data_IF_842842420813
#
_entry.id   IF_842842420813
#
_cell.length_a   1.000
_cell.length_b   1.000
_cell.length_c   1.000
_cell.angle_alpha   90.00
_cell.angle_beta   90.00
_cell.angle_gamma   90.00
#
_symmetry.space_group_name_H-M   'P 1'
#
loop_
_entity.id
_entity.type
_entity.pdbx_description
1 polymer ?
#
# COMPACT_ATOMS: atom_id res chain seq x y z
N UNK A 1 11.74 24.93 -4.19
CA UNK A 1 10.56 24.63 -5.24
C UNK A 1 9.90 25.75 -5.03
N UNK A 2 8.80 26.26 -5.92
CA UNK A 2 7.86 27.20 -6.49
C UNK A 2 6.41 26.59 -6.00
N UNK A 3 5.30 27.46 -5.73
CA UNK A 3 4.36 26.92 -5.35
C UNK A 3 4.11 25.77 -6.54
N UNK A 4 4.15 26.67 -7.38
CA UNK A 4 3.61 25.60 -8.95
C UNK A 4 3.95 24.15 -9.21
N UNK A 5 5.56 24.40 -8.62
CA UNK A 5 6.20 22.94 -8.31
C UNK A 5 5.64 21.87 -7.58
N UNK A 6 5.66 22.64 -6.55
CA UNK A 6 4.90 21.66 -5.13
C UNK A 6 3.34 21.10 -5.84
N UNK A 7 2.49 22.49 -6.80
CA UNK A 7 1.37 21.52 -6.71
C UNK A 7 1.14 20.63 -8.03
N UNK A 8 2.45 20.98 -9.03
CA UNK A 8 2.47 19.71 -10.28
C UNK A 8 3.44 18.45 -9.72
N UNK A 9 4.21 18.49 -8.71
CA UNK A 9 4.24 17.17 -7.56
C UNK A 9 3.34 16.79 -7.13
N UNK A 10 2.36 17.17 -6.46
CA UNK A 10 0.97 16.42 -6.12
C UNK A 10 0.15 15.56 -6.67
N UNK A 11 -0.31 16.51 -8.45
CA UNK A 11 -0.70 16.34 -9.01
C UNK A 11 -0.17 14.95 -9.97
N UNK A 12 1.29 15.11 -10.06
CA UNK A 12 2.06 13.85 -10.22
C UNK A 12 1.91 12.46 -9.27
N UNK A 13 2.16 12.57 -7.77
CA UNK A 13 1.36 11.66 -6.99
C UNK A 13 0.19 11.26 -7.16
N UNK A 14 -0.43 12.09 -6.87
CA UNK A 14 -2.04 11.79 -6.87
C UNK A 14 -2.32 11.11 -8.34
N UNK A 15 -2.22 11.63 -8.88
CA UNK A 15 -2.51 10.73 -10.38
C UNK A 15 -2.03 9.61 -10.67
N UNK A 16 -0.78 9.36 -10.67
CA UNK A 16 -0.09 7.97 -10.30
C UNK A 16 -0.48 6.96 -9.28
N UNK A 17 -0.74 7.18 -8.33
CA UNK A 17 -1.85 6.53 -6.82
C UNK A 17 -2.87 6.22 -7.89
N UNK A 18 -3.53 6.81 -8.34
CA UNK A 18 -4.90 6.78 -8.87
C UNK A 18 -5.13 5.64 -9.60
N UNK A 19 -4.28 5.47 -10.58
CA UNK A 19 -3.45 4.56 -11.63
C UNK A 19 -3.31 3.18 -10.89
N UNK A 20 -2.35 3.64 -9.74
CA UNK A 20 -2.26 2.26 -9.32
C UNK A 20 -3.41 1.29 -7.92
N UNK A 21 -4.03 2.16 -7.63
CA UNK A 21 -5.57 1.69 -7.09
C UNK A 21 -5.98 1.22 -8.08
N UNK A 22 -6.59 2.13 -9.08
CA UNK A 22 -7.34 1.18 -10.44
C UNK A 22 -6.24 0.25 -10.95
N UNK A 23 -4.97 -0.20 -11.16
CA UNK A 23 -4.49 -1.54 -11.54
C UNK A 23 -4.76 -2.52 -11.01
N UNK A 24 -4.68 -2.16 -9.39
CA UNK A 24 -4.65 -3.50 -8.37
C UNK A 24 -5.50 -4.57 -8.44
N UNK A 25 -6.53 -3.88 -8.53
CA UNK A 25 -8.03 -4.62 -8.47
C UNK A 25 -8.27 -5.09 -10.04
N UNK A 26 -8.09 -4.17 -10.95
CA UNK A 26 -8.82 -4.54 -12.36
C UNK A 26 -7.84 -5.92 -12.77
N UNK A 27 -6.66 -6.03 -12.18
CA UNK A 27 -5.46 -6.94 -12.82
C UNK A 27 -6.46 -8.29 -12.19
N UNK A 28 -6.42 -8.24 -10.73
CA UNK A 28 -6.70 -9.04 -9.70
C UNK A 28 -8.14 -9.74 -10.87
N UNK A 29 -9.24 -9.12 -11.02
CA UNK A 29 -10.13 -9.47 -11.57
C UNK A 29 -10.12 -10.34 -13.00
N UNK A 30 -9.18 -9.33 -14.18
CA UNK A 30 -8.96 -9.85 -14.99
C UNK A 30 -8.66 -11.48 -14.91
N UNK A 31 -7.47 -11.61 -14.68
CA UNK A 31 -6.68 -12.57 -14.48
C UNK A 31 -7.48 -13.93 -13.98
N UNK A 32 -8.52 -13.64 -12.76
CA UNK A 32 -9.34 -14.51 -12.80
C UNK A 32 -10.50 -14.72 -13.53
N UNK A 33 -10.82 -13.71 -14.48
CA UNK A 33 -11.70 -13.78 -15.87
C UNK A 33 -11.16 -14.75 -16.97
N UNK A 34 -9.74 -14.57 -17.19
CA UNK A 34 -8.52 -15.31 -18.27
C UNK A 34 -8.69 -16.47 -17.65
N UNK A 35 -8.72 -17.11 -16.33
CA UNK A 35 -8.19 -17.90 -15.83
C UNK A 35 -9.13 -19.03 -15.81
N UNK A 36 -10.59 -18.89 -15.24
CA UNK A 36 -11.66 -19.23 -14.59
C UNK A 36 -10.88 -19.70 -13.03
N UNK A 37 -9.77 -19.33 -12.41
CA UNK A 37 -9.00 -19.96 -11.10
C UNK A 37 -9.43 -18.82 -9.70
N UNK A 38 -9.34 -19.04 -8.62
CA UNK A 38 -9.76 -17.54 -8.08
C UNK A 38 -8.16 -17.68 -7.32
N UNK A 39 -7.73 -18.89 -7.68
CA UNK A 39 -5.75 -18.33 -6.99
C UNK A 39 -5.35 -17.94 -7.70
N UNK A 40 -5.74 -17.95 -9.26
CA UNK A 40 -4.63 -16.70 -10.16
C UNK A 40 -4.62 -15.69 -9.55
N UNK A 41 -5.38 -15.08 -9.06
CA UNK A 41 -5.64 -13.74 -7.91
C UNK A 41 -4.45 -13.64 -7.69
N UNK A 42 -4.05 -14.19 -6.33
CA UNK A 42 -2.77 -14.60 -5.47
C UNK A 42 -1.68 -14.36 -6.37
N UNK A 43 -1.76 -15.28 -7.04
CA UNK A 43 -0.21 -15.01 -7.99
C UNK A 43 -0.02 -13.94 -8.51
N UNK A 44 -1.01 -13.31 -8.95
CA UNK A 44 -1.06 -11.72 -9.65
C UNK A 44 -0.37 -11.07 -8.76
N UNK A 45 -1.03 -11.20 -7.06
CA UNK A 45 -0.49 -9.99 -6.44
C UNK A 45 0.78 -10.39 -5.70
N UNK A 46 1.36 -11.54 -5.43
CA UNK A 46 2.82 -12.39 -5.91
C UNK A 46 3.71 -11.27 -6.51
N UNK A 47 3.07 -11.71 -7.81
CA UNK A 47 4.01 -10.51 -9.26
C UNK A 47 4.41 -9.07 -8.36
N UNK A 48 3.41 -8.29 -7.75
CA UNK A 48 3.24 -6.90 -7.55
C UNK A 48 4.33 -6.88 -6.56
N UNK A 49 4.62 -7.61 -5.41
CA UNK A 49 5.43 -7.23 -4.72
C UNK A 49 6.73 -7.94 -4.72
N UNK A 50 6.75 -8.71 -5.81
CA UNK A 50 8.32 -9.47 -5.50
C UNK A 50 9.42 -8.69 -6.24
N UNK A 51 9.19 -7.39 -7.77
CA UNK A 51 10.28 -6.61 -8.13
C UNK A 51 10.76 -5.87 -6.40
N UNK A 52 9.69 -5.47 -5.50
CA UNK A 52 10.23 -4.59 -4.50
C UNK A 52 11.19 -5.78 -3.45
N UNK A 53 11.28 -6.93 -3.32
CA UNK A 53 11.88 -7.76 -2.83
C UNK A 53 13.42 -8.15 -3.11
N UNK A 54 13.54 -8.41 -4.84
CA UNK A 54 14.54 -9.19 -5.63
C UNK A 54 15.28 -7.56 -5.81
N UNK A 55 14.79 -7.02 -6.57
CA UNK A 55 15.42 -5.90 -7.13
C UNK A 55 15.31 -4.71 -6.32
N UNK A 56 14.86 -4.24 -5.04
CA UNK A 56 15.23 -2.86 -4.30
C UNK A 56 16.86 -2.65 -4.28
N UNK A 57 18.13 -3.72 -4.14
CA UNK A 57 19.05 -2.73 -3.89
C UNK A 57 19.70 -2.73 -5.38
N UNK A 58 19.31 -2.97 -6.71
CA UNK A 58 19.78 -2.40 -7.92
C UNK A 58 19.36 -1.41 -8.15
N UNK A 59 17.66 -0.79 -7.92
CA UNK A 59 16.83 -0.08 -8.16
C UNK A 59 17.13 1.19 -7.07
N UNK A 60 18.26 0.87 -6.06
CA UNK A 60 18.40 2.25 -5.58
C UNK A 60 20.26 2.40 -5.98
N UNK A 61 20.46 2.15 -6.14
CA UNK A 61 21.89 1.80 -7.65
C UNK A 61 21.58 2.70 -8.60
N UNK A 62 20.86 1.89 -9.48
CA UNK A 62 20.30 2.69 -10.43
C UNK A 62 19.46 4.42 -10.38
N UNK A 63 18.87 4.69 -9.13
CA UNK A 63 18.39 6.43 -9.31
C UNK A 63 20.02 6.83 -8.77
N UNK A 64 20.56 6.42 -7.51
CA UNK A 64 21.79 7.05 -7.74
C UNK A 64 22.83 7.43 -8.32
N UNK A 65 22.56 6.82 -9.68
CA UNK A 65 23.66 7.36 -11.04
C UNK A 65 22.78 7.89 -11.96
N UNK A 66 21.62 8.32 -11.69
CA UNK A 66 20.70 8.75 -12.56
C UNK A 66 20.34 9.90 -12.44
N UNK A 67 19.48 10.85 -12.66
CA UNK A 67 19.03 11.99 -13.01
C UNK A 67 17.55 11.37 -12.19
N UNK A 68 17.46 11.72 -10.96
CA UNK A 68 16.02 10.93 -10.34
C UNK A 68 14.67 11.46 -10.72
N UNK A 69 14.31 12.79 -10.98
CA UNK A 69 13.60 13.52 -11.73
C UNK A 69 13.25 12.48 -12.67
N UNK A 70 14.25 12.91 -13.70
CA UNK A 70 13.89 12.02 -15.15
C UNK A 70 13.44 10.52 -15.51
N UNK A 71 13.91 10.05 -14.05
CA UNK A 71 14.50 8.62 -14.48
C UNK A 71 12.71 8.30 -13.89
N UNK A 72 11.97 8.74 -12.98
CA UNK A 72 10.25 8.92 -12.33
C UNK A 72 10.00 9.06 -13.99
N UNK A 73 10.02 9.73 -14.59
CA UNK A 73 9.19 10.44 -15.73
C UNK A 73 9.42 9.11 -16.59
N UNK A 74 10.73 8.97 -17.02
CA UNK A 74 10.13 7.05 -17.77
C UNK A 74 9.69 6.05 -16.88
N UNK A 75 9.82 6.05 -15.75
CA UNK A 75 9.11 4.98 -14.61
C UNK A 75 7.39 5.03 -15.58
N UNK A 76 7.02 6.14 -15.36
CA UNK A 76 5.69 6.58 -15.45
C UNK A 76 4.84 5.92 -17.00
N UNK A 77 6.11 6.24 -17.95
CA UNK A 77 6.16 6.35 -19.26
C UNK A 77 6.15 4.72 -19.60
N UNK A 78 7.06 4.16 -18.73
CA UNK A 78 7.37 2.67 -19.43
C UNK A 78 5.48 1.90 -18.46
N UNK A 79 5.27 2.42 -17.36
CA UNK A 79 4.08 1.86 -16.77
C UNK A 79 2.66 2.28 -17.43
N UNK A 80 2.57 3.06 -18.25
CA UNK A 80 1.93 3.45 -19.26
C UNK A 80 1.35 2.98 -20.67
N UNK A 81 2.94 2.99 -21.18
CA UNK A 81 2.75 1.97 -22.07
C UNK A 81 2.91 0.51 -22.07
N UNK A 82 3.14 -0.32 -21.25
CA UNK A 82 2.47 -1.67 -20.34
C UNK A 82 1.31 -1.96 -20.56
N UNK A 83 0.71 -0.84 -19.90
CA UNK A 83 -0.73 -1.38 -20.12
C UNK A 83 -1.63 -0.73 -21.23
N UNK A 84 -1.04 -0.04 -22.30
CA UNK A 84 -1.28 0.15 -23.49
C UNK A 84 -1.54 -0.89 -23.83
N UNK A 85 -0.38 -2.14 -23.90
CA UNK A 85 0.23 -3.33 -24.67
C UNK A 85 -0.73 -4.24 -23.94
N UNK A 86 -0.96 -4.27 -22.65
CA UNK A 86 -2.23 -5.11 -22.32
C UNK A 86 -3.73 -5.22 -22.74
N UNK A 87 -3.65 -3.57 -22.89
CA UNK A 87 -5.04 -3.46 -23.51
C UNK A 87 -5.34 -3.83 -24.84
N UNK A 88 -3.90 -3.46 -25.29
CA UNK A 88 -4.48 -4.00 -27.07
C UNK A 88 -4.63 -5.78 -26.72
N UNK A 89 -4.19 -6.35 -26.15
CA UNK A 89 -3.69 -7.82 -26.19
C UNK A 89 -4.94 -8.59 -25.48
N UNK A 90 -5.18 -7.91 -24.46
CA UNK A 90 -6.57 -8.34 -23.82
C UNK A 90 -7.86 -8.50 -25.18
N UNK A 91 -8.24 -7.02 -25.43
CA UNK A 91 -8.85 -6.70 -26.65
C UNK A 91 -8.87 -7.61 -28.18
N UNK A 92 -7.99 -8.32 -28.30
CA UNK A 92 -7.19 -9.30 -29.32
C UNK A 92 -7.67 -10.52 -28.55
N UNK A 93 -8.03 -10.42 -27.68
CA UNK A 93 -8.47 -12.03 -27.03
C UNK A 93 -6.76 -13.36 -26.62
N UNK A 94 -5.96 -12.25 -26.60
CA UNK A 94 -4.81 -12.97 -26.57
C UNK A 94 -3.93 -12.97 -25.50
N UNK A 95 -4.47 -11.83 -24.36
CA UNK A 95 -4.11 -12.20 -22.93
C UNK A 95 -3.93 -13.08 -22.51
N UNK A 96 -3.42 -13.80 -22.13
CA UNK A 96 -2.89 -14.94 -20.61
C UNK A 96 -2.71 -14.54 -19.16
N UNK A 97 -3.16 -15.41 -18.18
CA UNK A 97 -2.53 -14.98 -17.14
C UNK A 97 -0.87 -15.23 -17.46
N UNK A 98 -0.15 -15.49 -18.08
CA UNK A 98 1.15 -15.27 -17.61
C UNK A 98 1.78 -13.57 -18.50
N UNK A 99 1.13 -13.17 -19.48
CA UNK A 99 0.83 -12.02 -19.82
C UNK A 99 0.37 -11.22 -18.65
N UNK A 100 -0.68 -11.28 -18.00
CA UNK A 100 -1.16 -10.24 -16.42
C UNK A 100 -0.18 -10.13 -15.86
N UNK A 101 0.29 -11.73 -15.36
CA UNK A 101 1.69 -11.89 -14.52
C UNK A 101 2.61 -10.80 -14.53
N UNK A 102 3.49 -11.02 -15.55
CA UNK A 102 3.98 -9.72 -16.05
C UNK A 102 3.90 -8.38 -16.23
N UNK A 103 2.73 -7.95 -16.79
CA UNK A 103 1.94 -6.91 -16.52
C UNK A 103 2.26 -6.20 -15.31
N UNK A 104 1.87 -7.29 -14.14
CA UNK A 104 1.74 -7.12 -12.82
C UNK A 104 3.32 -6.46 -12.11
N UNK A 105 4.21 -7.31 -12.57
CA UNK A 105 6.00 -7.34 -11.91
C UNK A 105 5.97 -6.15 -12.81
N UNK A 106 5.95 -6.09 -14.18
CA UNK A 106 6.42 -4.27 -14.58
C UNK A 106 5.84 -3.04 -14.12
N UNK A 107 4.60 -3.34 -13.61
CA UNK A 107 3.85 -2.12 -13.23
C UNK A 107 4.29 -1.97 -11.70
N UNK A 108 4.41 -2.73 -11.21
CA UNK A 108 4.94 -2.64 -9.44
C UNK A 108 6.57 -2.35 -9.85
N UNK A 109 7.37 -3.06 -10.34
CA UNK A 109 8.66 -2.34 -10.75
C UNK A 109 8.34 -0.83 -11.03
N UNK A 110 7.89 -0.29 -11.94
CA UNK A 110 7.63 0.99 -12.32
C UNK A 110 6.92 2.07 -11.19
N UNK A 111 6.40 1.21 -10.20
CA UNK A 111 5.87 1.77 -8.71
C UNK A 111 7.17 2.57 -8.15
N UNK A 112 8.08 1.24 -7.71
CA UNK A 112 8.78 1.06 -6.73
C UNK A 112 10.01 1.85 -7.46
N UNK A 113 10.23 2.23 -8.59
CA UNK A 113 11.53 2.85 -8.98
C UNK A 113 10.69 4.40 -9.22
N UNK A 114 9.99 4.94 -9.18
CA UNK A 114 8.99 6.10 -9.09
C UNK A 114 9.35 6.53 -7.94
N UNK A 115 8.88 5.62 -6.42
CA UNK A 115 8.75 5.89 -5.31
C UNK A 115 10.49 6.20 -4.66
N UNK A 116 11.01 5.61 -5.49
CA UNK A 116 12.81 5.39 -5.02
C UNK A 116 13.20 6.82 -5.60
N UNK A 117 12.85 7.02 -6.61
CA UNK A 117 13.11 8.44 -7.40
C UNK A 117 12.74 9.52 -6.42
N UNK A 118 11.45 10.19 -6.37
CA UNK A 118 10.64 11.15 -6.04
C UNK A 118 11.24 11.02 -4.31
N UNK A 119 11.92 10.14 -3.83
CA UNK A 119 12.37 10.27 -2.32
C UNK A 119 13.94 10.81 -2.57
N UNK A 120 14.59 10.77 -3.48
CA UNK A 120 15.69 10.62 -3.96
C UNK A 120 16.14 12.48 -4.27
N UNK A 121 14.98 12.63 -5.45
CA UNK A 121 14.61 14.14 -5.60
C UNK A 121 14.57 15.25 -4.90
N UNK A 122 13.32 14.50 -4.02
CA UNK A 122 13.22 15.59 -2.89
C UNK A 122 14.45 15.82 -2.08
N UNK A 123 15.07 14.68 -1.62
CA UNK A 123 16.48 14.45 -0.69
C UNK A 123 17.21 15.68 -1.59
N UNK A 124 17.37 15.65 -2.51
CA UNK A 124 19.13 16.08 -3.58
C UNK A 124 18.39 17.51 -3.67
N UNK A 125 16.93 18.03 -3.60
CA UNK A 125 16.75 19.60 -4.43
C UNK A 125 15.50 20.65 -3.71
N UNK A 126 14.92 19.99 -2.45
CA UNK A 126 14.35 20.77 -1.38
C UNK A 126 14.87 21.28 -0.47
N UNK A 127 14.55 22.56 0.14
CA UNK A 127 15.15 23.17 1.26
C UNK A 127 14.29 22.10 2.20
N UNK A 128 15.00 21.83 3.74
CA UNK A 128 15.11 21.06 4.92
C UNK A 128 13.08 21.52 5.69
N UNK A 129 12.65 22.91 4.96
CA UNK A 129 11.29 23.66 5.59
C UNK A 129 10.31 23.25 4.46
N UNK A 130 10.59 22.88 3.08
CA UNK A 130 9.96 22.18 1.96
C UNK A 130 9.41 20.53 1.97
N UNK A 131 10.41 19.97 2.86
CA UNK A 131 10.44 18.84 2.96
C UNK A 131 9.74 18.00 3.24
N UNK A 132 9.04 18.65 4.43
CA UNK A 132 8.16 18.05 5.55
C UNK A 132 6.54 17.93 4.49
N UNK A 133 6.37 19.22 4.12
CA UNK A 133 5.28 19.26 2.75
C UNK A 133 5.60 18.68 1.86
N UNK A 134 6.66 18.36 0.88
CA UNK A 134 6.51 17.45 0.20
C UNK A 134 6.12 15.88 0.52
N UNK A 135 6.71 15.29 1.52
CA UNK A 135 6.47 14.65 2.28
C UNK A 135 4.89 14.20 2.66
N UNK A 136 4.52 15.32 3.55
CA UNK A 136 3.02 14.92 3.65
C UNK A 136 2.05 14.92 2.38
N UNK A 137 2.38 15.38 1.40
CA UNK A 137 2.04 15.47 0.25
C UNK A 137 1.97 13.98 -0.53
N UNK A 138 2.97 13.61 -0.33
CA UNK A 138 3.00 12.38 -0.96
C UNK A 138 2.64 11.48 -0.01
N UNK A 139 2.68 11.20 0.98
CA UNK A 139 1.76 10.37 1.94
C UNK A 139 0.14 10.40 1.71
N UNK A 140 -0.34 11.44 1.87
CA UNK A 140 -1.68 11.66 2.00
C UNK A 140 -2.40 12.03 0.38
N UNK A 141 -1.85 12.32 -0.41
CA UNK A 141 -1.94 12.27 -1.42
C UNK A 141 -1.82 10.98 -2.75
N UNK A 142 -0.70 10.22 -2.06
CA UNK A 142 -0.59 8.65 -2.37
C UNK A 142 -1.63 7.75 -1.69
N UNK A 143 -2.24 8.10 -0.36
CA UNK A 143 -3.24 7.11 0.13
C UNK A 143 -4.15 7.49 -0.71
N UNK A 144 -5.01 8.60 -0.82
CA UNK A 144 -6.00 9.07 -1.19
C UNK A 144 -6.27 9.08 -2.60
N UNK A 145 -5.04 9.04 -3.28
CA UNK A 145 -5.18 8.19 -5.06
C UNK A 145 -5.36 7.15 -4.84
N UNK A 146 -4.66 6.23 -4.01
CA UNK A 146 -5.10 4.84 -3.96
C UNK A 146 -6.20 4.47 -3.94
N UNK A 147 -6.55 4.90 -2.79
CA UNK A 147 -8.05 4.56 -2.00
C UNK A 147 -8.94 4.84 -3.34
N UNK A 148 -9.23 6.59 -3.73
CA UNK A 148 -9.93 6.52 -4.88
C UNK A 148 -10.12 5.87 -5.75
N UNK A 149 -8.32 5.54 -6.61
CA UNK A 149 -8.91 4.81 -7.56
C UNK A 149 -9.00 3.18 -7.66
N UNK A 150 -8.95 2.82 -6.45
CA UNK A 150 -9.45 1.37 -5.91
C UNK A 150 -10.66 1.29 -6.49
N UNK A 151 -11.63 2.82 -5.43
CA UNK A 151 -12.84 2.34 -5.42
C UNK A 151 -13.57 2.52 -6.47
N UNK A 152 -12.98 3.32 -7.60
CA UNK A 152 -13.42 3.61 -8.65
C UNK A 152 -13.15 2.44 -10.09
N UNK A 153 -12.09 1.15 -9.67
CA UNK A 153 -11.75 0.24 -10.50
C UNK A 153 -13.37 -0.82 -10.88
N UNK A 154 -13.92 -0.69 -9.88
CA UNK A 154 -15.09 -1.80 -10.05
C UNK A 154 -16.15 -1.37 -11.05
N UNK A 155 -16.49 0.29 -10.78
CA UNK A 155 -17.73 0.66 -11.21
C UNK A 155 -17.04 0.84 -12.80
N UNK A 156 -15.49 1.45 -13.32
CA UNK A 156 -14.81 1.16 -14.14
C UNK A 156 -15.44 0.05 -15.51
N UNK A 157 -14.70 -0.82 -14.24
CA UNK A 157 -14.85 -2.39 -14.95
C UNK A 157 -16.48 -2.93 -15.57
N UNK A 158 -17.00 -2.57 -14.61
CA UNK A 158 -18.60 -2.64 -15.21
C UNK A 158 -18.97 -1.92 -16.11
N UNK A 159 -18.56 -0.73 -16.03
CA UNK A 159 -19.42 0.28 -17.26
C UNK A 159 -18.59 -0.30 -18.72
N UNK A 160 -17.07 0.16 -18.28
CA UNK A 160 -16.24 0.40 -19.67
C UNK A 160 -15.78 -1.01 -20.36
N UNK A 161 -15.98 -2.28 -19.54
CA UNK A 161 -15.52 -3.89 -19.53
C UNK A 161 -14.03 -3.18 -19.52
N UNK A 162 -13.00 -4.76 -19.47
CA UNK A 162 -11.93 -4.84 -18.95
C UNK A 162 -10.99 -3.79 -19.96
N UNK A 163 -10.77 -3.99 -21.46
CA UNK A 163 -9.74 -3.43 -22.38
C UNK A 163 -9.93 -1.56 -21.97
N UNK A 164 -10.84 -0.97 -21.90
CA UNK A 164 -11.25 0.00 -21.62
C UNK A 164 -11.08 1.12 -20.21
N UNK A 165 -10.87 -0.31 -19.24
CA UNK A 165 -10.33 0.25 -18.12
C UNK A 165 -9.09 -0.10 -17.77
N UNK A 166 -8.49 -0.55 -18.13
CA UNK A 166 -6.50 -0.93 -18.63
C UNK A 166 -6.33 0.24 -19.23
N UNK A 167 -7.00 0.88 -20.36
CA UNK A 167 -6.55 2.04 -21.22
C UNK A 167 -6.74 3.44 -19.89
N UNK A 168 -7.58 3.49 -19.44
CA UNK A 168 -8.09 4.37 -18.54
C UNK A 168 -7.02 4.61 -17.45
N UNK A 169 -6.63 2.98 -16.94
CA UNK A 169 -5.45 3.23 -15.83
C UNK A 169 -4.32 3.54 -16.93
N UNK A 170 -4.03 3.34 -17.62
CA UNK A 170 -2.80 3.63 -18.71
C UNK A 170 -2.77 5.19 -18.52
N UNK A 171 -3.56 5.87 -18.55
CA UNK A 171 -3.69 7.44 -18.95
C UNK A 171 -3.49 8.09 -17.75
N UNK A 172 -4.02 7.55 -16.48
CA UNK A 172 -3.33 8.32 -15.58
C UNK A 172 -2.37 8.23 -15.36
N UNK A 173 -1.06 6.70 -15.56
CA UNK A 173 0.33 6.94 -15.31
C UNK A 173 0.70 7.84 -16.48
N UNK A 174 -0.07 8.09 -18.11
CA UNK A 174 0.61 8.89 -19.19
C UNK A 174 0.70 10.33 -18.26
N UNK A 175 -0.63 10.82 -17.76
CA UNK A 175 -0.59 12.29 -17.22
C UNK A 175 0.34 12.47 -16.24
N UNK A 176 0.48 11.67 -15.04
CA UNK A 176 1.48 11.39 -13.74
C UNK A 176 2.99 11.51 -15.12
N UNK A 177 3.63 11.13 -16.00
CA UNK A 177 4.34 11.32 -16.59
C UNK A 177 4.54 12.78 -16.79
N UNK A 178 3.98 13.32 -17.60
CA UNK A 178 3.51 15.07 -18.08
C UNK A 178 3.80 15.77 -16.62
N UNK A 179 2.98 15.42 -15.40
CA UNK A 179 2.92 16.50 -14.17
C UNK A 179 4.37 16.06 -13.96
N UNK A 180 5.22 14.87 -13.82
CA UNK A 180 6.56 14.54 -13.53
C UNK A 180 7.11 15.08 -13.99
N UNK A 181 7.20 15.43 -15.62
CA UNK A 181 7.86 16.05 -16.76
C UNK A 181 8.36 17.33 -16.35
N UNK A 182 7.20 18.24 -16.33
CA UNK A 182 7.05 19.67 -15.76
C UNK A 182 7.73 19.69 -14.80
N UNK A 183 7.54 18.97 -13.56
CA UNK A 183 8.55 18.89 -11.81
C UNK A 183 9.74 18.83 -12.77
N UNK A 184 10.42 17.67 -13.54
CA UNK A 184 12.18 17.68 -14.05
C UNK A 184 12.48 18.47 -14.55
N UNK A 185 11.69 19.04 -15.52
CA UNK A 185 12.35 20.08 -16.05
C UNK A 185 12.85 21.62 -15.28
N UNK A 186 11.81 21.77 -13.88
CA UNK A 186 11.66 22.93 -13.48
C UNK A 186 13.32 22.53 -12.37
N UNK A 187 13.13 21.13 -11.67
CA UNK A 187 14.75 20.45 -11.27
C UNK A 187 15.48 20.46 -11.55
N UNK A 188 15.68 20.54 -12.67
CA UNK A 188 16.86 20.11 -13.62
C UNK A 188 17.57 21.48 -13.37
N UNK A 189 17.96 22.29 -12.96
CA UNK A 189 18.78 23.52 -12.88
C UNK A 189 19.45 23.49 -11.39
N UNK A 190 18.74 22.56 -10.52
CA UNK A 190 19.17 22.76 -9.44
C UNK A 190 19.63 21.39 -8.90
N UNK A 191 19.77 19.99 -9.77
CA UNK A 191 19.67 19.14 -9.57
C UNK A 191 21.13 18.78 -9.82
N UNK A 192 21.96 18.38 -8.07
CA UNK A 192 23.96 18.16 -8.61
C UNK A 192 23.95 16.91 -9.03
N UNK A 193 25.30 16.99 -9.53
CA UNK A 193 25.38 16.30 -10.45
C UNK A 193 25.11 14.48 -9.56
N UNK A 194 25.17 13.34 -10.19
CA UNK A 194 25.21 12.03 -9.39
C UNK A 194 25.70 11.46 -8.58
N UNK A 195 25.81 11.55 -7.09
CA UNK A 195 26.71 11.27 -5.89
C UNK A 195 27.43 9.83 -6.53
N UNK A 196 28.63 9.44 -6.48
CA UNK A 196 29.39 8.21 -6.75
C UNK A 196 29.31 7.81 -5.71
N UNK A 197 28.59 7.55 -4.89
CA UNK A 197 28.41 5.95 -3.91
C UNK A 197 27.83 5.14 -4.39
N UNK A 198 28.99 4.34 -4.87
CA UNK A 198 28.60 2.95 -5.09
C UNK A 198 27.87 1.91 -3.99
N UNK A 199 26.84 1.84 -4.02
CA UNK A 199 25.87 1.14 -2.77
C UNK A 199 26.06 0.24 -3.32
N UNK A 200 26.80 -1.51 -2.58
CA UNK A 200 26.87 -2.38 -3.44
C UNK A 200 25.78 -3.22 -2.37
N UNK A 201 25.61 -4.57 -2.79
CA UNK A 201 24.75 -5.57 -2.25
C UNK A 201 24.60 -6.12 -0.53
N UNK A 202 26.14 -5.75 -0.04
CA UNK A 202 26.92 -6.06 0.98
C UNK A 202 26.22 -5.23 1.84
N UNK A 203 26.90 -3.47 1.32
CA UNK A 203 26.27 -2.51 2.80
C UNK A 203 24.65 -2.62 2.64
N UNK A 204 23.80 -2.82 1.77
CA UNK A 204 22.34 -2.92 1.74
C UNK A 204 22.24 -3.59 2.61
N UNK A 205 22.40 -5.05 2.63
CA UNK A 205 22.35 -6.38 3.36
C UNK A 205 22.63 -6.20 4.63
N UNK A 206 24.08 -5.26 5.25
CA UNK A 206 24.43 -4.67 6.24
C UNK A 206 23.47 -3.92 7.27
N UNK A 207 22.92 -2.93 6.25
CA UNK A 207 22.13 -1.74 7.17
C UNK A 207 20.90 -2.47 7.24
N UNK A 208 20.26 -3.32 6.42
CA UNK A 208 18.80 -4.11 6.73
C UNK A 208 19.19 -4.96 8.41
N UNK A 209 20.27 -5.51 7.86
CA UNK A 209 20.63 -6.22 9.16
C UNK A 209 21.06 -5.58 10.55
N UNK A 210 21.56 -4.33 10.32
CA UNK A 210 21.59 -3.02 11.24
C UNK A 210 20.00 -2.59 11.99
N UNK A 211 19.21 -2.30 10.61
CA UNK A 211 17.64 -2.20 11.17
C UNK A 211 17.23 -2.98 12.07
N UNK A 212 16.95 -4.55 11.96
CA UNK A 212 16.57 -5.53 12.21
C UNK A 212 16.91 -5.79 13.86
N UNK A 213 18.27 -5.70 13.65
CA UNK A 213 18.90 -5.63 15.20
C UNK A 213 18.54 -4.49 16.06
N UNK A 214 18.70 -3.58 15.60
CA UNK A 214 17.98 -2.56 16.35
C UNK A 214 16.45 -2.56 16.81
N UNK A 215 15.69 -2.74 15.72
CA UNK A 215 14.31 -3.12 16.06
C UNK A 215 14.32 -4.86 17.22
N UNK A 216 14.45 -5.55 17.12
CA UNK A 216 14.95 -6.46 18.30
C UNK A 216 15.57 -6.27 19.49
N UNK A 217 16.38 -5.12 19.92
CA UNK A 217 17.14 -4.84 20.50
C UNK A 217 16.32 -3.67 21.60
N UNK A 218 15.03 -3.72 20.93
CA UNK A 218 14.19 -2.48 21.33
C UNK A 218 12.99 -3.32 21.59
N UNK A 219 12.25 -4.04 22.64
CA UNK A 219 10.98 -4.36 22.42
C UNK A 219 9.74 -3.47 22.21
N UNK A 220 9.95 -2.19 22.78
CA UNK A 220 9.30 -1.30 22.88
C UNK A 220 8.70 -1.21 21.16
N UNK A 221 10.08 -1.19 20.02
CA UNK A 221 9.88 -0.94 18.86
C UNK A 221 8.74 -1.83 17.85
N UNK A 222 9.63 -3.04 18.49
CA UNK A 222 9.04 -4.33 17.72
C UNK A 222 7.85 -4.81 18.13
N UNK A 223 7.22 -4.34 18.94
CA UNK A 223 5.97 -4.34 19.84
C UNK A 223 4.97 -3.58 18.48
N UNK A 224 5.24 -2.30 18.30
CA UNK A 224 4.20 -1.41 17.76
C UNK A 224 4.74 -1.70 16.30
N UNK A 225 6.24 -2.41 15.41
CA UNK A 225 6.05 -2.80 14.16
C UNK A 225 5.35 -4.37 14.37
N UNK A 226 5.10 -4.96 15.40
CA UNK A 226 4.47 -6.25 15.20
C UNK A 226 2.92 -6.23 14.93
N UNK A 227 2.23 -4.91 15.83
CA UNK A 227 0.56 -4.19 15.81
C UNK A 227 0.76 -3.86 14.38
N UNK A 228 1.22 -3.36 13.74
CA UNK A 228 1.43 -2.79 11.88
C UNK A 228 1.49 -3.90 11.00
N UNK A 229 2.17 -5.25 11.32
CA UNK A 229 2.54 -6.30 10.33
C UNK A 229 1.47 -7.05 10.54
N UNK A 230 0.84 -7.15 11.88
CA UNK A 230 -0.58 -7.82 12.11
C UNK A 230 -1.38 -7.20 11.16
N UNK A 231 -2.19 -5.89 11.29
CA UNK A 231 -3.06 -5.05 10.78
C UNK A 231 -2.26 -5.06 9.38
N UNK A 232 -1.30 -5.11 8.34
CA UNK A 232 -1.09 -5.26 7.48
C UNK A 232 -1.42 -6.74 6.68
N UNK A 233 -1.75 -7.90 7.51
CA UNK A 233 -1.91 -8.96 6.92
C UNK A 233 -3.39 -8.98 6.53
N UNK A 234 -3.75 -8.31 7.54
CA UNK A 234 -5.39 -7.67 6.79
C UNK A 234 -5.22 -7.14 5.81
N UNK A 235 -5.02 -5.70 5.02
CA UNK A 235 -4.55 -5.29 4.20
C UNK A 235 -4.23 -5.96 3.19
N UNK A 236 -3.61 -7.16 3.05
CA UNK A 236 -3.05 -8.38 2.21
C UNK A 236 -4.48 -9.09 1.75
N UNK A 237 -4.52 -9.22 3.13
CA UNK A 237 -5.86 -10.41 2.85
C UNK A 237 -7.13 -9.96 2.18
N UNK A 238 -7.71 -9.09 2.53
CA UNK A 238 -8.68 -8.34 1.52
C UNK A 238 -8.58 -7.62 0.39
N UNK A 239 -7.18 -7.05 -0.01
CA UNK A 239 -6.91 -7.43 -0.93
C UNK A 239 -7.15 -8.19 -2.15
N UNK A 240 -6.32 -9.34 -1.52
CA UNK A 240 -6.00 -10.54 -2.46
C UNK A 240 -7.77 -11.45 -2.19
N UNK A 241 -8.00 -11.65 -1.64
CA UNK A 241 -9.64 -12.62 -1.40
C UNK A 241 -10.68 -11.54 -1.55
N UNK A 242 -10.39 -10.86 -1.64
CA UNK A 242 -11.91 -9.84 -2.07
C UNK A 242 -12.31 -10.17 -3.69
N UNK A 243 -11.71 -10.08 -4.19
CA UNK A 243 -12.15 -10.79 -5.75
C UNK A 243 -12.53 -12.08 -5.89
N UNK A 244 -11.94 -12.93 -5.60
CA UNK A 244 -11.66 -14.18 -5.04
C UNK A 244 -13.77 -14.55 -4.80
N UNK A 245 -13.88 -13.78 -3.23
CA UNK A 245 -14.81 -13.64 -2.49
C UNK A 245 -15.99 -13.53 -3.35
N UNK A 246 -16.18 -12.19 -3.67
CA UNK A 246 -17.44 -11.97 -4.36
C UNK A 246 -17.69 -12.86 -5.83
N UNK A 247 -16.90 -13.23 -6.34
CA UNK A 247 -17.27 -13.76 -7.62
C UNK A 247 -17.49 -15.42 -6.91
N UNK A 248 -16.85 -15.68 -6.07
CA UNK A 248 -17.67 -17.45 -5.93
C UNK A 248 -17.77 -17.71 -4.70
N UNK A 249 -18.16 -17.04 -3.74
CA UNK A 249 -18.59 -16.96 -2.40
C UNK A 249 -20.34 -15.93 -2.77
N UNK A 250 -20.19 -15.13 -2.98
CA UNK A 250 -21.64 -14.06 -2.67
C UNK A 250 -21.85 -14.50 -4.56
N UNK A 251 -21.55 -14.75 -5.57
CA UNK A 251 -21.89 -14.98 -6.84
C UNK A 251 -22.22 -13.73 -7.78
N UNK A 252 -21.38 -12.64 -7.07
CA UNK A 252 -21.60 -11.84 -7.75
C UNK A 252 -20.57 -10.93 -8.46
N UNK A 253 -20.92 -9.98 -9.77
CA UNK A 253 -19.96 -9.79 -10.55
C UNK A 253 -19.23 -8.45 -9.70
N UNK A 254 -18.32 -7.47 -11.08
CA UNK A 254 -17.32 -6.88 -10.57
C UNK A 254 -18.18 -5.08 -9.55
N UNK A 255 -19.63 -4.75 -10.54
CA UNK A 255 -20.17 -3.90 -9.87
C UNK A 255 -20.22 -3.91 -8.08
N UNK A 256 -20.23 -5.23 -7.69
CA UNK A 256 -20.55 -5.39 -6.06
C UNK A 256 -19.34 -5.41 -5.58
N UNK A 257 -18.60 -6.07 -6.33
CA UNK A 257 -16.90 -5.70 -5.70
C UNK A 257 -16.08 -4.08 -5.91
N UNK A 258 -16.86 -3.41 -6.42
CA UNK A 258 -16.42 -2.09 -6.53
C UNK A 258 -16.98 -1.37 -5.75
N UNK A 259 -18.30 -1.87 -5.02
CA UNK A 259 -19.18 -1.19 -4.09
C UNK A 259 -18.96 -1.69 -3.09
N UNK A 260 -18.33 -2.75 -2.45
CA UNK A 260 -17.47 -3.46 -1.47
C UNK A 260 -16.34 -2.44 -1.06
N UNK A 261 -15.50 -2.75 -2.37
CA UNK A 261 -14.37 -2.10 -2.08
C UNK A 261 -14.43 -0.20 -1.78
N UNK A 262 -15.43 0.12 -2.63
CA UNK A 262 -15.77 1.94 -1.91
C UNK A 262 -16.29 1.83 -0.29
N UNK A 263 -16.76 1.14 0.03
CA UNK A 263 -17.32 1.48 1.64
C UNK A 263 -15.98 1.26 2.59
N UNK A 264 -14.84 0.49 2.12
CA UNK A 264 -13.85 0.66 2.35
C UNK A 264 -13.09 2.15 2.49
N UNK A 265 -13.05 2.48 1.46
CA UNK A 265 -12.64 3.88 1.21
C UNK A 265 -13.33 4.87 2.05
N UNK A 266 -14.47 4.75 2.30
CA UNK A 266 -15.66 6.16 3.08
C UNK A 266 -14.95 5.61 4.68
N UNK A 267 -15.00 4.47 4.81
CA UNK A 267 -14.45 4.08 6.33
C UNK A 267 -13.06 4.72 6.16
N UNK A 268 -12.29 4.48 5.70
CA UNK A 268 -11.01 5.35 5.85
C UNK A 268 -10.93 6.28 5.84
N UNK A 269 -11.49 7.35 5.15
CA UNK A 269 -11.32 8.71 4.95
C UNK A 269 -12.21 8.90 6.46
N UNK A 270 -13.48 8.33 6.74
CA UNK A 270 -13.94 9.21 8.48
C UNK A 270 -13.02 8.78 9.14
N UNK A 271 -12.30 7.24 9.10
CA UNK A 271 -11.36 7.07 10.15
C UNK A 271 -10.53 8.09 10.02
N UNK A 272 -9.68 8.54 9.13
CA UNK A 272 -8.50 9.30 8.93
C UNK A 272 -8.70 10.42 9.40
N UNK A 273 -9.96 11.41 9.15
CA UNK A 273 -10.47 12.50 9.75
C UNK A 273 -10.76 12.52 11.34
N UNK A 274 -11.28 11.41 11.57
CA UNK A 274 -11.92 11.55 12.87
C UNK A 274 -10.34 10.86 14.07
N UNK A 275 -9.71 9.64 13.68
CA UNK A 275 -8.58 9.29 14.52
C UNK A 275 -7.51 10.25 15.50
N UNK A 276 -7.36 11.06 15.03
CA UNK A 276 -6.58 12.35 15.41
C UNK A 276 -7.74 12.66 16.61
N UNK A 277 -8.47 13.29 16.65
CA UNK A 277 -9.42 13.44 17.84
C UNK A 277 -10.02 12.93 19.11
N UNK A 278 -10.33 11.95 18.28
CA UNK A 278 -10.73 10.37 18.88
C UNK A 278 -9.43 9.98 19.97
N UNK A 279 -8.12 9.87 19.19
CA UNK A 279 -7.82 9.45 20.35
C UNK A 279 -6.69 10.32 21.44
N UNK A 280 -6.94 11.57 21.00
CA UNK A 280 -6.80 12.79 21.73
C UNK A 280 -7.94 12.59 23.10
N UNK A 281 -9.24 12.32 22.85
CA UNK A 281 -9.99 12.42 23.49
C UNK A 281 -10.19 11.32 24.58
N UNK A 282 -10.20 10.02 23.90
CA UNK A 282 -10.22 8.65 24.33
C UNK A 282 -8.89 8.04 25.08
N UNK A 283 -7.92 8.23 24.61
CA UNK A 283 -6.39 8.27 24.43
C UNK A 283 -5.91 6.97 23.54
N UNK A 284 -4.98 7.07 23.57
CA UNK A 284 -4.32 6.06 21.94
C UNK A 284 -4.74 4.41 22.54
N UNK A 285 -3.93 4.28 23.68
CA UNK A 285 -4.37 2.93 23.56
C UNK A 285 -5.92 2.40 23.37
N UNK A 286 -7.32 2.79 24.39
CA UNK A 286 -7.83 3.01 23.84
C UNK A 286 -8.84 2.57 22.39
N UNK A 287 -8.36 3.72 21.82
CA UNK A 287 -8.47 4.19 20.14
C UNK A 287 -7.51 2.28 19.53
N UNK A 288 -6.90 2.04 19.70
CA UNK A 288 -6.09 1.03 19.39
C UNK A 288 -6.39 -0.53 19.54
N UNK A 289 -7.33 -0.46 21.04
CA UNK A 289 -8.09 -2.18 21.43
C UNK A 289 -9.08 -1.43 20.47
N UNK A 290 -9.90 -0.90 20.41
CA UNK A 290 -11.34 -0.23 19.72
C UNK A 290 -11.36 -0.42 18.06
N UNK A 291 -9.74 -0.28 17.50
CA UNK A 291 -9.68 -0.47 16.13
C UNK A 291 -9.29 -2.01 15.96
N UNK A 292 -8.84 -2.65 16.93
CA UNK A 292 -8.63 -3.86 16.58
C UNK A 292 -10.13 -5.06 16.98
N UNK A 293 -10.60 -4.42 17.94
CA UNK A 293 -12.00 -5.25 18.06
C UNK A 293 -13.06 -4.85 17.27
N UNK A 294 -13.35 -3.89 15.97
CA UNK A 294 -13.78 -3.14 15.36
C UNK A 294 -13.29 -4.21 13.85
N UNK A 295 -12.15 -4.33 13.78
CA UNK A 295 -11.46 -4.86 12.54
C UNK A 295 -11.90 -6.61 12.66
N UNK A 296 -11.69 -7.04 14.03
CA UNK A 296 -11.89 -8.49 14.03
C UNK A 296 -13.56 -8.75 14.04
N UNK A 297 -14.47 -8.09 14.44
CA UNK A 297 -15.77 -7.96 14.18
C UNK A 297 -16.27 -8.00 12.44
N UNK A 298 -15.61 -6.84 12.19
CA UNK A 298 -15.65 -6.60 10.86
C UNK A 298 -15.35 -8.14 9.69
N UNK A 299 -14.12 -8.27 9.88
CA UNK A 299 -14.20 -9.67 9.45
C UNK A 299 -14.58 -11.19 9.87
N UNK A 300 -15.16 -10.99 11.05
CA UNK A 300 -16.22 -12.34 11.56
C UNK A 300 -16.92 -11.63 10.93
N UNK A 301 -18.33 -10.89 10.28
CA UNK A 301 -19.12 -10.32 10.10
C UNK A 301 -19.42 -10.63 8.43
N UNK A 302 -18.10 -10.53 7.93
CA UNK A 302 -17.48 -10.61 6.22
C UNK A 302 -17.53 -12.44 6.06
N UNK A 303 -17.24 -12.90 7.54
CA UNK A 303 -16.46 -14.35 7.14
C UNK A 303 -18.13 -15.15 7.13
N UNK A 304 -19.20 -14.97 7.87
CA UNK A 304 -20.43 -15.29 7.96
C UNK A 304 -21.62 -14.54 7.27
N UNK A 305 -21.09 -13.73 6.90
CA UNK A 305 -22.58 -12.56 6.18
C UNK A 305 -22.94 -13.43 4.97
N UNK A 306 -24.22 -12.76 4.56
CA UNK A 306 -24.75 -12.89 2.97
C UNK A 306 -25.33 -12.09 2.24
N UNK A 307 -25.80 -11.88 0.86
CA UNK A 307 -25.71 -10.82 0.88
C UNK A 307 -24.93 -9.74 0.24
N UNK A 308 -25.10 -8.76 -0.21
CA UNK A 308 -24.52 -7.18 -0.46
C UNK A 308 -24.21 -6.27 0.79
N UNK A 309 -24.99 -6.49 1.91
CA UNK A 309 -25.25 -4.99 3.20
C UNK A 309 -24.00 -5.40 4.09
N UNK A 310 -23.83 -6.79 4.36
CA UNK A 310 -22.62 -7.27 5.52
C UNK A 310 -21.44 -6.88 4.81
N UNK A 311 -21.43 -7.71 4.08
CA UNK A 311 -19.50 -7.15 2.83
C UNK A 311 -19.74 -5.81 2.75
N UNK A 312 -20.53 -4.94 2.60
CA UNK A 312 -19.95 -3.52 2.41
C UNK A 312 -19.75 -2.76 3.99
N UNK A 313 -21.05 -3.06 5.08
CA UNK A 313 -20.74 -2.53 6.13
C UNK A 313 -19.46 -3.09 7.15
N UNK A 314 -19.37 -4.33 6.68
CA UNK A 314 -17.73 -4.88 7.08
C UNK A 314 -16.48 -4.43 6.53
N UNK A 315 -16.78 -3.86 5.72
CA UNK A 315 -15.64 -2.70 4.62
C UNK A 315 -15.69 -1.83 5.54
N UNK A 316 -16.62 -1.04 5.56
CA UNK A 316 -16.74 0.62 5.99
C UNK A 316 -15.59 0.51 7.82
N UNK A 317 -15.55 -0.38 8.61
CA UNK A 317 -15.40 -1.00 9.67
C UNK A 317 -14.04 -1.05 9.78
N UNK A 318 -13.75 -2.06 8.47
CA UNK A 318 -12.19 -2.41 8.23
C UNK A 318 -11.39 -0.73 7.99
N UNK A 319 -12.20 -0.11 7.06
CA UNK A 319 -11.44 0.89 6.60
C UNK A 319 -11.19 2.05 7.82
N UNK A 320 -12.03 2.71 8.90
CA UNK A 320 -12.33 2.81 10.07
C UNK A 320 -10.66 2.26 11.24
N UNK A 321 -10.89 1.00 10.99
CA UNK A 321 -10.16 0.36 11.86
C UNK A 321 -8.07 0.55 11.73
N UNK A 322 -8.36 0.60 10.11
CA UNK A 322 -6.97 0.80 9.21
C UNK A 322 -6.43 1.95 9.52
N UNK A 323 -6.76 2.94 10.29
CA UNK A 323 -6.26 4.21 10.28
C UNK A 323 -5.60 4.34 12.14
N UNK A 324 -5.92 3.54 12.52
CA UNK A 324 -5.18 3.12 13.76
C UNK A 324 -3.82 2.71 14.03
N UNK A 325 -3.42 1.96 12.31
CA UNK A 325 -1.96 2.04 12.37
C UNK A 325 -0.82 3.82 12.34
N UNK A 326 -1.77 4.69 12.52
CA UNK A 326 -1.15 5.82 12.26
C UNK A 326 -0.75 6.44 13.52
N UNK A 327 -1.37 6.10 15.10
CA UNK A 327 -1.05 5.45 16.20
C UNK A 327 0.11 4.94 16.37
N UNK A 328 0.18 3.48 16.26
CA UNK A 328 1.40 2.42 16.12
C UNK A 328 2.78 2.79 15.56
N UNK A 329 2.40 3.63 14.39
CA UNK A 329 3.66 4.02 13.42
C UNK A 329 3.71 5.42 14.42
N UNK A 330 3.46 6.06 14.68
CA UNK A 330 3.98 7.33 15.25
C UNK A 330 4.73 7.08 16.69
N UNK A 331 4.34 6.04 17.18
CA UNK A 331 5.25 5.19 18.76
C UNK A 331 6.11 4.93 18.44
N UNK A 332 6.10 3.81 17.17
CA UNK A 332 7.34 3.22 16.70
C UNK A 332 8.54 4.34 16.28
N UNK A 333 7.94 5.26 15.85
CA UNK A 333 8.74 6.07 15.19
C UNK A 333 9.31 7.52 16.10
N UNK A 334 9.09 7.56 17.53
CA UNK A 334 9.08 8.26 18.36
C UNK A 334 9.94 7.27 19.43
N UNK A 335 10.11 5.87 19.66
CA UNK A 335 10.72 5.11 20.04
C UNK A 335 11.81 4.67 19.47
N UNK A 336 12.47 5.10 18.18
CA UNK A 336 13.08 4.84 17.39
C UNK A 336 14.74 5.90 17.40
N UNK A 337 15.62 5.79 17.36
CA UNK A 337 16.90 6.34 17.37
C UNK A 337 16.87 7.30 16.16
N UNK A 338 16.79 8.92 15.88
CA UNK A 338 16.69 9.34 14.80
C UNK A 338 18.11 8.96 13.57
N UNK A 339 18.79 8.51 14.19
CA UNK A 339 20.17 8.15 13.56
C UNK A 339 20.02 6.85 12.77
N UNK A 340 18.75 5.93 13.53
CA UNK A 340 18.61 4.45 12.88
C UNK A 340 17.20 4.15 12.05
N UNK A 341 16.27 5.48 11.99
CA UNK A 341 15.02 5.74 11.04
C UNK A 341 14.98 4.91 9.92
N UNK A 342 16.17 5.42 8.85
CA UNK A 342 15.97 5.04 7.96
C UNK A 342 16.75 3.68 7.52
N UNK A 343 17.46 3.01 8.54
CA UNK A 343 17.89 1.62 8.35
C UNK A 343 16.42 0.75 8.86
N UNK A 344 15.90 1.15 10.10
CA UNK A 344 14.55 0.53 10.39
C UNK A 344 13.13 0.95 9.91
N UNK A 345 13.14 1.85 8.79
CA UNK A 345 12.25 1.72 7.52
C UNK A 345 12.32 0.51 6.74
N UNK A 346 13.90 0.57 6.40
CA UNK A 346 14.14 -0.11 5.33
C UNK A 346 13.70 -1.46 5.56
N UNK A 347 14.44 -1.64 6.64
CA UNK A 347 14.20 -3.27 7.67
C UNK A 347 12.83 -3.46 7.89
N UNK A 348 11.62 -2.74 8.32
CA UNK A 348 10.35 -2.75 8.32
C UNK A 348 9.95 -3.05 6.26
N UNK A 349 10.36 -2.27 6.07
CA UNK A 349 9.71 -2.43 4.69
C UNK A 349 9.93 -4.01 3.87
N UNK A 350 11.26 -4.30 4.20
CA UNK A 350 11.48 -5.96 4.25
C UNK A 350 10.34 -6.78 4.65
N UNK A 351 10.42 -6.18 6.05
CA UNK A 351 9.87 -7.37 6.34
C UNK A 351 8.12 -7.29 5.99
N UNK A 352 7.57 -6.24 5.87
CA UNK A 352 6.08 -5.58 5.13
C UNK A 352 5.40 -6.48 3.63
N UNK A 353 7.15 -6.35 2.68
CA UNK A 353 6.95 -7.24 1.54
C UNK A 353 7.19 -9.07 1.83
N UNK A 354 7.72 -9.80 2.78
CA UNK A 354 7.77 -11.14 3.06
C UNK A 354 6.47 -11.46 3.42
N UNK A 355 5.76 -10.67 4.37
CA UNK A 355 4.60 -10.93 5.25
C UNK A 355 3.51 -10.40 4.07
N UNK A 356 3.65 -9.61 2.85
CA UNK A 356 2.76 -9.60 1.87
C UNK A 356 2.25 -11.13 1.06
N UNK A 357 3.94 -11.10 0.96
CA UNK A 357 4.49 -12.86 0.15
C UNK A 357 3.94 -14.16 0.83
N UNK A 358 3.81 -14.16 2.31
CA UNK A 358 3.18 -14.72 3.15
C UNK A 358 1.84 -14.87 2.71
N UNK A 359 1.01 -13.96 2.89
CA UNK A 359 -0.23 -14.06 2.77
C UNK A 359 -1.33 -14.21 1.66
N UNK A 360 -0.41 -13.83 1.12
CA UNK A 360 -0.85 -14.25 -1.14
C UNK A 360 -0.71 -15.27 -1.64
N UNK A 361 0.65 -16.30 -0.65
CA UNK A 361 1.06 -17.25 -0.74
C UNK A 361 -0.20 -18.01 0.03
N UNK A 362 -0.79 -17.78 1.06
CA UNK A 362 -1.94 -18.79 1.83
C UNK A 362 -3.05 -18.28 1.15
N UNK A 363 -3.27 -16.76 0.44
CA UNK A 363 -4.45 -16.73 -0.31
C UNK A 363 -5.09 -17.64 -1.45
N UNK A 364 -3.66 -17.95 -2.32
CA UNK A 364 -3.42 -18.67 -3.33
C UNK A 364 -3.87 -20.06 -3.05
N UNK A 365 -3.51 -20.73 -1.52
CA UNK A 365 -3.52 -21.85 -1.01
C UNK A 365 -5.12 -21.97 -0.67
N UNK A 366 -5.56 -21.18 0.10
CA UNK A 366 -7.11 -21.28 0.38
C UNK A 366 -7.90 -21.03 -0.87
N UNK A 367 -8.08 -20.25 -1.58
CA UNK A 367 -8.58 -20.02 -2.78
C UNK A 367 -8.68 -21.58 -3.75
N UNK A 368 -7.37 -22.09 -3.47
CA UNK A 368 -7.46 -23.47 -4.22
C UNK A 368 -8.37 -24.48 -4.17
N UNK A 369 -8.25 -24.40 -2.27
CA UNK A 369 -9.10 -25.21 -1.74
C UNK A 369 -10.62 -24.58 -1.05
N UNK A 370 -11.11 -23.75 -1.74
CA UNK A 370 -12.34 -23.17 -1.71
C UNK A 370 -12.39 -22.52 -0.24
N UNK A 371 -11.35 -22.43 0.92
CA UNK A 371 -11.59 -21.72 1.81
C UNK A 371 -11.38 -20.67 2.32
N UNK A 372 -12.52 -19.69 1.04
CA UNK A 372 -13.05 -18.39 1.71
C UNK A 372 -13.32 -18.01 3.30
N UNK A 373 -14.28 -18.05 3.12
CA UNK A 373 -14.99 -18.24 4.38
C UNK A 373 -13.99 -18.12 5.84
N UNK A 374 -12.95 -19.37 6.11
CA UNK A 374 -12.45 -20.35 7.10
C UNK A 374 -11.00 -19.16 6.79
N UNK A 375 -10.98 -18.24 6.02
CA UNK A 375 -9.61 -17.80 5.74
C UNK A 375 -9.80 -16.27 6.58
N UNK A 376 -10.99 -15.53 6.43
CA UNK A 376 -11.65 -14.40 6.85
C UNK A 376 -12.13 -14.44 8.62
N UNK A 377 -12.41 -15.99 8.97
CA UNK A 377 -12.52 -16.40 10.40
C UNK A 377 -11.04 -16.63 10.80
N UNK A 378 -10.40 -16.62 10.29
CA UNK A 378 -8.86 -16.92 10.76
C UNK A 378 -8.70 -15.65 10.82
N UNK A 379 -8.23 -14.76 9.94
CA UNK A 379 -7.90 -13.27 10.29
C UNK A 379 -8.80 -12.57 11.72
N UNK A 380 -10.07 -12.74 11.61
CA UNK A 380 -10.85 -12.14 12.80
C UNK A 380 -10.25 -12.71 13.96
N UNK A 381 -9.53 -14.15 14.34
CA UNK A 381 -9.15 -14.30 14.93
C UNK A 381 -7.68 -13.83 15.75
N UNK A 382 -6.90 -13.85 14.52
CA UNK A 382 -5.85 -13.05 14.62
C UNK A 382 -6.30 -11.69 15.41
N UNK A 383 -6.99 -10.68 14.85
CA UNK A 383 -7.28 -9.70 15.71
C UNK A 383 -7.18 -8.94 17.10
N UNK A 384 -8.33 -10.38 17.12
CA UNK A 384 -8.74 -10.61 18.87
C UNK A 384 -7.47 -11.27 19.43
N UNK A 385 -6.70 -12.06 19.18
CA UNK A 385 -5.70 -12.19 19.73
C UNK A 385 -4.46 -11.28 19.90
N UNK A 386 -4.53 -10.21 18.92
CA UNK A 386 -3.55 -8.70 18.33
C UNK A 386 -4.16 -8.09 20.31
N UNK A 387 -5.48 -8.15 19.36
CA UNK A 387 -6.54 -6.95 21.03
C UNK A 387 -6.46 -7.92 22.06
N UNK A 388 -6.12 -8.78 22.35
CA UNK A 388 -5.59 -9.42 23.82
C UNK A 388 -4.23 -9.34 24.50
N UNK A 389 -3.27 -9.25 23.19
CA UNK A 389 -2.01 -8.41 23.60
C UNK A 389 -1.81 -7.51 23.87
N UNK A 390 -2.33 -6.65 22.76
CA UNK A 390 -2.63 -4.86 23.57
C UNK A 390 -3.16 -4.44 24.84
N UNK A 391 -4.26 -5.29 25.04
CA UNK A 391 -4.54 -5.26 26.27
C UNK A 391 -3.89 -5.41 27.61
N UNK A 392 -2.78 -6.45 27.52
CA UNK A 392 -2.24 -7.66 28.62
C UNK A 392 -0.81 -6.14 28.72
N UNK A 393 0.05 -6.31 27.18
CA UNK A 393 1.11 -5.17 27.29
C UNK A 393 0.62 -3.72 28.05
N UNK A 394 -0.12 -3.24 27.54
CA UNK A 394 -0.66 -1.56 27.54
C UNK A 394 -0.46 -1.78 29.58
N UNK A 395 -1.29 -2.87 30.17
CA UNK A 395 -0.91 -3.09 31.42
C UNK A 395 0.52 -2.82 31.82
N UNK A 396 1.77 -3.14 30.97
CA UNK A 396 3.18 -2.42 31.86
C UNK A 396 3.58 -1.40 31.29
N UNK A 397 4.29 -0.91 32.77
CA UNK A 397 4.36 0.72 32.79
C UNK A 397 5.72 1.29 31.77
N UNK A 398 6.07 0.58 30.40
CA UNK A 398 7.07 1.42 30.00
C UNK A 398 5.87 1.33 28.22
N UNK A 399 5.29 0.76 28.08
CA UNK A 399 4.07 0.79 26.70
C UNK A 399 3.32 1.84 26.76
N UNK A 400 2.80 2.12 28.36
CA UNK A 400 1.74 3.11 28.51
C UNK A 400 1.65 4.32 28.28
N UNK A 401 3.43 4.49 29.16
CA UNK A 401 4.29 5.87 28.47
C UNK A 401 4.08 6.34 27.43
N UNK A 402 4.72 5.43 26.00
CA UNK A 402 4.47 5.70 25.19
C UNK A 402 3.15 6.07 24.41
N UNK A 403 2.32 5.71 24.63
CA UNK A 403 0.66 5.73 24.10
C UNK A 403 -0.07 6.49 25.28
N UNK A 404 0.83 7.72 25.93
CA UNK A 404 -0.09 8.75 26.62
C UNK A 404 0.41 9.80 25.93
N UNK A 405 -1.24 10.91 24.95
CA UNK A 405 -0.61 12.01 24.73
C UNK A 405 0.27 12.59 25.08
N UNK A 406 1.48 13.32 24.35
CA UNK A 406 2.31 14.39 24.67
C UNK A 406 1.49 15.72 24.90
N UNK A 407 1.41 15.30 26.67
CA UNK A 407 0.67 16.74 27.08
C UNK A 407 1.15 17.83 27.03
N UNK A 408 1.38 18.92 26.15
CA UNK A 408 2.37 20.47 25.86
C UNK A 408 3.27 20.08 24.87
N UNK A 409 2.27 20.32 23.72
CA UNK A 409 3.35 21.26 22.68
C UNK A 409 2.09 21.87 21.59
N UNK A 410 1.39 22.92 22.68
CA UNK A 410 0.69 23.60 21.53
C UNK A 410 1.07 25.21 22.24
#
# INVERSE_FOLDING_TARGET
MTPTTVRLYGLAIATAKIGTGLFFLINTWLIIDITGHASSAAIALVMTVLPGIVLAPFLGVLVDRSQPARLAVRAELFRGSVLVAYAALYKAGLATAAVGYGVGFCVALGNELQVLCWRAAIGRGAAPAQMLRLNALTVAGGQTGQVLGAALSGFALAWAGGAATVLLTASTFLASAVFSRLVARRLAAAEPAPASRARGLRPYLAELGAGLRHIAQRPQIAFFYLLILANLTVIFGINGMLAPFVRNVLGLGPEAFGKIDACYALGAIAGGLTIVRLSQRFGQRNMLLAAFLVAAASLWAFAHGSGLAVPMLAYVGLGLAFQANVISLSAAQSAADPAFQGRVNASFGLLNSLVGLAVYALIAWCSAHHLFRPFYAAQALTMLGVFGVVLVSTRRGEIRRLLRPAMGAM
#
